data_IF_095281831060
#
_entry.id   IF_095281831060
#
_cell.length_a   1.000
_cell.length_b   1.000
_cell.length_c   1.000
_cell.angle_alpha   90.00
_cell.angle_beta   90.00
_cell.angle_gamma   90.00
#
_symmetry.space_group_name_H-M   'P 1'
#
loop_
_entity.id
_entity.type
_entity.pdbx_description
1 polymer ?
#
# COMPACT_ATOMS: atom_id res chain seq x y z
N UNK A 1 9.37 10.91 -0.43
CA UNK A 1 9.97 12.15 -0.21
C UNK A 1 9.57 12.95 -0.75
N UNK A 2 7.80 13.31 -1.10
CA UNK A 2 7.42 14.74 -1.29
C UNK A 2 7.66 15.80 -0.61
N UNK A 3 7.96 17.02 -1.47
CA UNK A 3 8.63 18.26 -0.90
C UNK A 3 6.86 18.43 -0.44
N UNK A 4 6.87 18.99 0.65
CA UNK A 4 5.41 19.54 1.49
C UNK A 4 6.09 21.15 1.53
N UNK A 5 5.61 21.52 -0.16
CA UNK A 5 5.88 22.89 0.03
C UNK A 5 5.05 23.94 0.79
N UNK A 6 5.28 24.68 1.97
CA UNK A 6 4.58 25.66 2.45
C UNK A 6 3.93 27.00 1.81
N UNK A 7 2.84 27.06 0.92
CA UNK A 7 2.91 28.38 0.25
C UNK A 7 1.93 29.44 0.89
N UNK A 8 1.76 29.13 2.72
CA UNK A 8 1.59 30.63 3.23
C UNK A 8 1.88 32.11 2.87
N UNK A 9 3.46 31.84 2.50
CA UNK A 9 3.74 33.47 2.13
C UNK A 9 3.25 34.15 0.89
N UNK A 10 2.83 33.51 -0.17
CA UNK A 10 2.56 33.39 -1.46
C UNK A 10 1.25 33.96 -1.73
N UNK A 11 0.30 32.78 -0.45
CA UNK A 11 -1.16 33.47 -0.41
C UNK A 11 -1.40 35.19 0.02
N UNK A 12 -0.14 35.10 1.39
CA UNK A 12 -0.82 36.80 2.28
C UNK A 12 -0.19 37.90 1.02
N UNK A 13 1.31 37.78 0.70
CA UNK A 13 1.69 38.01 -0.59
C UNK A 13 0.50 39.23 -1.54
N UNK A 14 -0.15 37.73 -2.05
CA UNK A 14 -1.37 37.86 -3.10
C UNK A 14 -2.73 38.95 -2.20
N UNK A 15 -2.65 38.72 -1.28
CA UNK A 15 -3.63 38.88 -0.10
C UNK A 15 -3.34 40.78 0.15
N UNK A 16 -2.18 40.68 -0.05
CA UNK A 16 -1.94 42.69 0.28
C UNK A 16 -1.63 43.13 -1.07
N UNK A 17 -1.14 42.58 -1.84
CA UNK A 17 -1.63 42.99 -3.72
C UNK A 17 -2.89 42.87 -4.04
N UNK A 18 -3.96 42.84 -3.42
CA UNK A 18 -4.96 42.84 -3.71
C UNK A 18 -6.38 44.05 -2.89
N UNK A 19 -5.71 44.24 -1.63
CA UNK A 19 -5.62 45.98 -0.71
C UNK A 19 -5.81 46.51 -1.27
N UNK A 20 -3.96 46.49 -2.21
CA UNK A 20 -3.49 47.53 -2.58
C UNK A 20 -4.52 48.46 -3.58
N UNK A 21 -5.19 47.53 -4.54
CA UNK A 21 -5.67 47.93 -5.80
C UNK A 21 -7.25 48.54 -5.58
N UNK A 22 -7.55 48.29 -4.48
CA UNK A 22 -8.97 49.27 -3.79
C UNK A 22 -9.25 50.14 -3.82
N UNK A 23 -7.96 50.81 -3.71
CA UNK A 23 -7.71 52.29 -3.05
C UNK A 23 -7.51 53.35 -4.53
N UNK A 24 -7.73 52.54 -5.40
CA UNK A 24 -7.75 53.74 -6.85
C UNK A 24 -8.16 53.44 -7.92
N UNK A 25 -9.43 53.90 -7.92
CA UNK A 25 -10.33 54.35 -9.02
C UNK A 25 -12.10 54.32 -9.44
N UNK A 26 -12.45 55.28 -10.08
CA UNK A 26 -13.40 55.08 -10.45
C UNK A 26 -13.66 54.75 -11.55
N UNK A 27 -14.01 53.47 -11.82
CA UNK A 27 -14.37 53.72 -13.87
C UNK A 27 -15.44 52.15 -13.93
N UNK A 28 -16.22 52.17 -14.50
CA UNK A 28 -17.45 51.41 -14.55
C UNK A 28 -16.97 49.95 -15.36
N UNK A 29 -15.57 50.07 -16.05
CA UNK A 29 -14.52 48.54 -16.14
C UNK A 29 -14.71 48.08 -14.92
N UNK A 30 -14.54 48.29 -13.69
CA UNK A 30 -14.36 47.74 -12.44
C UNK A 30 -15.28 46.84 -12.19
N UNK A 31 -16.36 46.87 -12.50
CA UNK A 31 -17.61 46.08 -11.96
C UNK A 31 -17.41 44.39 -12.72
N UNK A 32 -17.12 44.94 -13.61
CA UNK A 32 -16.83 43.64 -14.71
C UNK A 32 -15.24 42.34 -13.89
N UNK A 33 -14.80 43.07 -13.73
CA UNK A 33 -13.26 42.69 -13.43
C UNK A 33 -13.20 42.56 -11.81
N UNK A 34 -13.89 42.80 -11.05
CA UNK A 34 -13.82 42.83 -9.70
C UNK A 34 -15.10 41.83 -9.85
N UNK A 35 -16.29 41.66 -10.82
CA UNK A 35 -16.85 40.23 -10.46
C UNK A 35 -16.31 39.29 -10.87
N UNK A 36 -15.16 39.12 -11.83
CA UNK A 36 -14.29 38.10 -11.98
C UNK A 36 -13.19 37.35 -11.50
N UNK A 37 -12.75 38.66 -10.16
CA UNK A 37 -11.68 38.74 -9.48
C UNK A 37 -12.79 37.64 -8.29
N UNK A 38 -14.24 38.40 -8.07
CA UNK A 38 -15.16 37.22 -7.07
C UNK A 38 -15.25 36.31 -7.43
N UNK A 39 -15.29 36.21 -8.75
CA UNK A 39 -15.80 34.30 -9.12
C UNK A 39 -14.08 33.59 -8.98
N UNK A 40 -13.22 33.95 -9.44
CA UNK A 40 -11.64 33.62 -8.89
C UNK A 40 -11.30 33.91 -7.32
N UNK A 41 -11.87 34.57 -6.80
CA UNK A 41 -12.06 34.42 -4.86
C UNK A 41 -12.91 32.51 -4.55
N UNK A 42 -13.59 33.09 -5.46
CA UNK A 42 -14.33 31.66 -5.27
C UNK A 42 -13.85 30.25 -5.95
N UNK A 43 -13.19 30.48 -6.55
CA UNK A 43 -12.28 29.20 -7.02
C UNK A 43 -11.27 28.73 -6.16
N UNK A 44 -10.69 29.87 -5.45
CA UNK A 44 -9.47 29.44 -4.96
C UNK A 44 -9.54 29.07 -3.29
N UNK A 45 -11.16 28.52 -2.98
CA UNK A 45 -11.80 27.99 -2.33
C UNK A 45 -11.64 26.30 -2.30
N UNK A 46 -11.20 25.92 -3.73
CA UNK A 46 -11.25 24.36 -3.86
C UNK A 46 -10.10 23.94 -3.88
N UNK A 47 -9.95 22.83 -3.90
CA UNK A 47 -8.74 21.70 -3.97
C UNK A 47 -7.82 22.00 -4.98
N UNK A 48 -6.93 22.01 -5.52
CA UNK A 48 -5.87 22.20 -6.81
C UNK A 48 -6.17 21.71 -8.11
N UNK A 49 -6.93 20.33 -7.54
CA UNK A 49 -7.42 19.68 -9.06
C UNK A 49 -8.67 20.14 -9.51
N UNK A 50 -9.85 20.80 -8.29
CA UNK A 50 -11.15 21.76 -8.83
C UNK A 50 -10.40 22.75 -9.36
N UNK A 51 -9.41 23.51 -8.46
CA UNK A 51 -9.15 24.60 -9.57
C UNK A 51 -8.47 24.47 -10.93
N UNK A 52 -7.19 23.30 -11.30
CA UNK A 52 -6.86 23.57 -12.34
C UNK A 52 -7.93 22.53 -13.10
N UNK A 53 -8.84 22.18 -13.02
CA UNK A 53 -10.35 21.39 -13.80
C UNK A 53 -10.86 22.79 -14.20
N UNK A 54 -11.36 23.38 -12.99
CA UNK A 54 -12.26 24.59 -13.17
C UNK A 54 -11.67 25.32 -14.19
N UNK A 55 -10.42 25.88 -14.39
CA UNK A 55 -9.59 26.86 -15.15
C UNK A 55 -9.50 26.33 -16.51
N UNK A 56 -9.20 25.18 -16.47
CA UNK A 56 -9.00 24.36 -17.37
C UNK A 56 -10.28 24.20 -18.29
N UNK A 57 -11.75 23.92 -18.09
CA UNK A 57 -12.77 23.95 -18.65
C UNK A 57 -13.09 25.75 -18.93
N UNK A 58 -12.44 26.78 -18.06
CA UNK A 58 -12.98 28.07 -17.73
C UNK A 58 -12.54 28.68 -19.33
N UNK A 59 -10.99 28.55 -19.19
CA UNK A 59 -10.41 28.83 -20.37
C UNK A 59 -10.43 27.85 -22.16
N UNK A 60 -10.65 26.62 -21.94
CA UNK A 60 -11.99 26.26 -22.64
C UNK A 60 -12.89 26.88 -23.34
N UNK A 61 -13.71 27.55 -22.71
CA UNK A 61 -15.08 27.81 -22.61
C UNK A 61 -14.41 29.31 -23.06
N UNK A 62 -13.53 29.94 -22.55
CA UNK A 62 -13.41 31.57 -22.94
C UNK A 62 -12.59 31.26 -24.55
N UNK A 63 -11.70 30.55 -24.49
CA UNK A 63 -11.21 30.02 -25.71
C UNK A 63 -12.25 29.91 -26.97
N UNK A 64 -13.35 29.09 -26.84
CA UNK A 64 -14.31 28.84 -27.87
C UNK A 64 -15.50 30.05 -27.57
N UNK A 65 -15.90 30.89 -26.67
CA UNK A 65 -16.54 31.94 -26.63
C UNK A 65 -15.47 33.55 -27.14
N UNK A 66 -14.37 33.68 -26.97
CA UNK A 66 -13.97 34.97 -27.37
C UNK A 66 -13.97 35.37 -29.01
N UNK A 67 -14.28 34.04 -29.80
CA UNK A 67 -13.82 34.42 -31.22
C UNK A 67 -15.94 34.70 -31.52
N UNK A 68 -16.46 34.72 -30.58
CA UNK A 68 -18.12 33.99 -30.91
C UNK A 68 -18.91 35.33 -30.57
N UNK A 69 -18.28 36.35 -29.81
CA UNK A 69 -18.54 37.56 -29.24
C UNK A 69 -18.25 38.66 -30.20
N UNK A 70 -17.27 38.43 -30.77
CA UNK A 70 -16.74 39.48 -31.74
C UNK A 70 -17.48 39.57 -33.58
N UNK A 71 -18.50 38.41 -33.58
CA UNK A 71 -18.53 38.26 -34.73
C UNK A 71 -20.20 38.77 -34.95
N UNK A 72 -20.88 39.15 -33.94
CA UNK A 72 -21.88 39.11 -33.75
C UNK A 72 -22.21 40.67 -32.87
N UNK A 73 -21.75 41.64 -33.63
CA UNK A 73 -22.55 43.15 -33.06
C UNK A 73 -21.90 44.35 -33.40
N UNK A 74 -22.50 45.17 -34.11
CA UNK A 74 -21.98 46.89 -33.86
C UNK A 74 -21.20 47.02 -34.81
N UNK A 75 -20.72 47.00 -36.28
CA UNK A 75 -20.31 48.07 -37.54
C UNK A 75 -21.34 49.24 -37.12
N UNK A 76 -20.86 50.17 -36.55
CA UNK A 76 -20.62 51.35 -36.50
C UNK A 76 -20.56 52.24 -35.69
N UNK A 77 -19.77 53.55 -35.80
CA UNK A 77 -19.17 54.47 -35.30
C UNK A 77 -18.88 54.54 -33.94
N UNK A 78 -17.20 55.66 -33.37
CA UNK A 78 -16.68 55.82 -32.99
C UNK A 78 -15.20 55.49 -32.36
N UNK A 79 -14.79 56.21 -33.41
CA UNK A 79 -13.01 57.11 -32.82
C UNK A 79 -12.94 56.93 -31.46
N UNK A 80 -12.02 56.45 -31.08
CA UNK A 80 -11.36 56.97 -29.61
C UNK A 80 -11.12 55.62 -28.38
N UNK A 81 -11.07 54.31 -28.46
CA UNK A 81 -10.43 53.60 -27.43
C UNK A 81 -9.10 52.99 -27.86
N UNK A 82 -8.28 53.67 -27.97
CA UNK A 82 -7.00 52.93 -27.78
C UNK A 82 -6.13 52.44 -26.13
N UNK A 83 -6.98 51.47 -26.04
CA UNK A 83 -6.55 51.19 -25.07
C UNK A 83 -6.75 49.71 -24.96
N UNK A 84 -5.76 48.79 -26.47
CA UNK A 84 -5.09 47.59 -26.25
C UNK A 84 -4.14 47.11 -26.58
N UNK A 85 -2.87 47.11 -26.20
CA UNK A 85 -1.72 46.40 -26.20
C UNK A 85 -1.99 45.26 -27.78
N UNK A 86 -1.52 46.20 -29.10
CA UNK A 86 -1.59 45.25 -30.03
C UNK A 86 -0.62 44.48 -30.03
N UNK A 87 -0.03 43.50 -29.16
CA UNK A 87 0.78 42.52 -29.32
C UNK A 87 0.63 42.03 -27.83
N UNK A 88 -0.56 41.72 -27.91
CA UNK A 88 -0.65 40.31 -26.88
C UNK A 88 -0.84 38.95 -27.90
N UNK A 89 0.84 38.74 -27.49
CA UNK A 89 1.45 37.42 -28.32
C UNK A 89 0.40 36.62 -28.27
N UNK A 90 -0.31 36.13 -28.99
CA UNK A 90 -1.49 35.02 -29.35
C UNK A 90 -0.79 33.47 -28.55
N UNK A 91 0.28 33.61 -29.03
CA UNK A 91 0.88 32.19 -28.62
C UNK A 91 1.19 32.00 -27.23
N UNK A 92 1.56 33.23 -26.59
CA UNK A 92 1.41 33.25 -25.21
C UNK A 92 0.35 33.14 -24.48
N UNK A 93 -0.52 33.49 -24.79
CA UNK A 93 -2.41 32.99 -24.17
C UNK A 93 -2.67 31.63 -24.33
N UNK A 94 -2.16 31.27 -25.45
CA UNK A 94 -2.58 29.77 -26.41
C UNK A 94 -1.31 29.12 -24.95
N UNK A 95 -0.11 29.18 -24.71
CA UNK A 95 0.77 28.79 -24.26
C UNK A 95 0.66 28.74 -22.56
N UNK A 96 -0.37 29.91 -22.29
CA UNK A 96 -0.58 29.64 -20.72
C UNK A 96 -1.37 29.03 -20.44
N UNK A 97 -2.87 29.59 -21.23
CA UNK A 97 -4.07 29.06 -20.59
C UNK A 97 -4.52 27.50 -21.36
N UNK A 98 -3.72 27.11 -22.00
CA UNK A 98 -4.26 25.80 -22.83
C UNK A 98 -3.48 25.00 -22.67
N UNK A 99 -1.86 24.83 -23.05
CA UNK A 99 -0.87 24.21 -22.74
C UNK A 99 -0.41 24.04 -21.74
N UNK A 100 0.15 24.73 -20.93
CA UNK A 100 0.33 24.65 -19.37
C UNK A 100 -0.73 24.05 -18.63
N UNK A 101 -2.08 24.48 -18.93
CA UNK A 101 -3.02 24.10 -17.58
C UNK A 101 -3.07 22.53 -18.35
N UNK A 102 -3.08 22.04 -19.64
CA UNK A 102 -3.34 21.02 -20.32
C UNK A 102 -2.12 19.63 -19.81
N UNK A 103 -1.10 20.43 -19.70
CA UNK A 103 0.56 19.51 -19.35
C UNK A 103 0.19 18.98 -17.85
N UNK A 104 0.09 19.97 -17.12
CA UNK A 104 -0.27 20.09 -15.33
C UNK A 104 -1.14 19.36 -15.02
N UNK A 105 -2.53 19.12 -16.16
CA UNK A 105 -3.50 17.89 -15.56
C UNK A 105 -2.71 16.30 -16.49
N UNK A 106 -2.18 16.46 -17.57
CA UNK A 106 -1.44 15.55 -18.00
C UNK A 106 -0.39 14.71 -16.39
N UNK A 107 0.23 15.88 -16.25
CA UNK A 107 1.31 15.50 -15.09
C UNK A 107 0.72 14.61 -14.30
N UNK A 108 -0.32 15.70 -13.51
CA UNK A 108 -1.62 14.82 -12.32
C UNK A 108 -1.81 13.77 -12.53
N UNK A 109 -2.56 13.53 -13.87
CA UNK A 109 -3.62 12.26 -13.94
C UNK A 109 -1.86 11.17 -14.46
N UNK A 110 -1.16 11.36 -15.32
CA UNK A 110 -0.25 10.35 -15.23
C UNK A 110 1.30 10.25 -15.06
N UNK A 111 1.20 11.14 -14.15
CA UNK A 111 2.46 11.68 -13.55
C UNK A 111 3.23 10.76 -13.02
N UNK A 112 2.50 9.50 -11.56
CA UNK A 112 2.97 8.57 -11.24
C UNK A 112 3.09 7.20 -12.49
N UNK A 113 2.41 7.25 -13.29
CA UNK A 113 2.46 6.47 -14.55
C UNK A 113 4.08 6.19 -15.02
N UNK A 114 4.11 8.22 -15.23
CA UNK A 114 5.70 7.82 -16.11
C UNK A 114 6.52 7.59 -14.63
N UNK A 115 6.61 8.30 -13.33
CA UNK A 115 7.56 7.71 -12.84
C UNK A 115 8.12 6.64 -12.72
N UNK A 116 6.91 5.77 -12.54
CA UNK A 116 7.20 4.39 -12.50
C UNK A 116 7.34 3.75 -13.83
N UNK A 117 7.03 4.11 -14.74
CA UNK A 117 7.18 3.53 -16.27
C UNK A 117 9.51 4.00 -16.13
N UNK A 118 9.65 4.69 -16.21
CA UNK A 118 10.92 5.23 -16.02
C UNK A 118 12.33 5.17 -15.14
N UNK A 119 11.40 4.29 -13.72
CA UNK A 119 12.27 3.99 -12.61
C UNK A 119 13.52 3.41 -12.92
N UNK A 120 13.44 2.55 -14.10
CA UNK A 120 14.85 2.08 -14.05
C UNK A 120 16.33 2.95 -15.01
N UNK A 121 15.67 4.08 -15.13
CA UNK A 121 16.69 5.25 -15.44
C UNK A 121 17.27 5.81 -14.61
N UNK A 122 16.83 5.64 -13.19
CA UNK A 122 17.48 6.81 -12.31
C UNK A 122 17.25 5.97 -10.75
N UNK A 123 16.63 4.90 -11.11
CA UNK A 123 16.75 3.79 -9.62
C UNK A 123 17.42 2.96 -10.23
N UNK A 124 18.97 2.34 -9.31
CA UNK A 124 19.38 0.87 -9.26
C UNK A 124 18.88 -0.44 -8.76
N UNK A 125 18.48 -1.47 -8.76
CA UNK A 125 17.84 -2.42 -8.48
C UNK A 125 18.71 -2.54 -7.02
N UNK A 126 17.94 -2.61 -5.58
CA UNK A 126 18.76 -2.97 -4.60
C UNK A 126 19.74 -4.14 -4.71
N UNK A 127 20.35 -4.60 -3.87
CA UNK A 127 22.04 -5.41 -3.72
C UNK A 127 20.31 -6.67 -3.96
N UNK A 128 20.95 -7.99 -4.68
CA UNK A 128 20.54 -9.22 -4.80
C UNK A 128 20.75 -10.14 -3.52
N UNK A 129 19.44 -11.03 -3.05
CA UNK A 129 19.53 -11.43 -1.63
C UNK A 129 20.46 -12.50 -1.96
N UNK A 130 21.40 -13.31 -1.46
CA UNK A 130 22.32 -14.60 -1.34
C UNK A 130 21.32 -15.90 -0.71
N UNK A 131 20.36 -16.22 -1.54
CA UNK A 131 19.43 -17.05 -2.10
C UNK A 131 20.27 -18.89 -1.41
N UNK A 132 19.82 -19.12 -0.37
CA UNK A 132 19.91 -20.47 0.86
C UNK A 132 18.49 -21.39 -0.59
N UNK A 133 19.03 -22.33 -1.04
CA UNK A 133 18.11 -23.65 -1.54
C UNK A 133 17.60 -24.07 -0.09
N UNK A 134 16.43 -24.00 -0.15
CA UNK A 134 15.05 -25.09 0.51
C UNK A 134 15.03 -26.04 -0.10
N UNK A 135 16.05 -26.96 0.81
CA UNK A 135 15.30 -29.07 0.21
C UNK A 135 14.54 -29.35 1.34
N UNK A 136 13.56 -29.77 1.03
CA UNK A 136 12.47 -30.22 1.64
C UNK A 136 12.15 -31.60 0.86
N UNK A 137 11.81 -32.74 1.53
CA UNK A 137 10.68 -34.21 1.09
C UNK A 137 10.03 -34.62 2.45
N UNK A 138 9.36 -35.02 2.45
CA UNK A 138 8.40 -35.43 3.49
C UNK A 138 8.58 -36.74 4.37
N UNK A 139 9.85 -37.56 3.45
CA UNK A 139 10.17 -39.33 3.75
C UNK A 139 11.65 -39.15 3.98
N UNK A 140 12.38 -37.54 4.61
CA UNK A 140 13.17 -37.63 4.50
C UNK A 140 13.45 -37.06 5.76
N UNK A 141 14.71 -37.87 6.60
CA UNK A 141 15.26 -37.25 8.01
C UNK A 141 15.47 -35.90 8.32
N UNK A 142 15.42 -35.42 9.37
CA UNK A 142 15.75 -33.98 9.62
C UNK A 142 16.70 -33.69 9.76
N UNK A 143 18.06 -35.21 10.04
CA UNK A 143 19.26 -34.93 10.48
C UNK A 143 19.60 -35.03 8.89
N UNK A 144 19.21 -35.67 8.04
CA UNK A 144 19.89 -35.57 7.02
C UNK A 144 19.40 -33.85 5.66
N UNK A 145 18.39 -33.49 6.06
CA UNK A 145 17.60 -32.50 5.75
C UNK A 145 18.62 -30.92 6.30
N UNK A 146 19.20 -30.91 7.71
CA UNK A 146 19.88 -30.55 8.18
C UNK A 146 21.48 -30.21 7.46
N UNK A 147 21.42 -31.30 7.48
CA UNK A 147 23.05 -31.66 6.61
C UNK A 147 23.07 -30.97 5.16
N UNK A 148 21.98 -31.44 4.77
CA UNK A 148 22.15 -31.05 3.36
C UNK A 148 22.25 -29.58 2.94
N UNK A 149 21.67 -28.53 4.06
CA UNK A 149 21.95 -27.60 3.94
C UNK A 149 23.12 -26.89 4.82
N UNK A 150 23.77 -27.69 4.81
CA UNK A 150 25.47 -27.79 5.88
C UNK A 150 25.06 -27.34 7.13
N UNK A 151 24.15 -27.59 7.46
CA UNK A 151 23.48 -27.45 8.73
C UNK A 151 23.65 -28.12 10.62
N UNK A 152 23.78 -27.86 11.55
CA UNK A 152 23.83 -28.21 12.55
C UNK A 152 22.47 -29.52 12.83
N UNK A 153 22.55 -30.87 13.33
CA UNK A 153 21.43 -31.17 13.79
C UNK A 153 21.00 -30.81 15.70
N UNK A 154 19.87 -30.71 16.01
CA UNK A 154 19.74 -29.86 17.28
C UNK A 154 19.33 -31.61 18.35
N UNK A 155 19.20 -32.22 19.53
CA UNK A 155 19.12 -33.09 19.95
C UNK A 155 17.43 -32.49 20.31
N UNK A 156 16.92 -30.97 20.93
CA UNK A 156 15.62 -30.54 20.94
C UNK A 156 15.68 -29.53 19.98
N UNK A 157 14.49 -29.32 19.52
CA UNK A 157 14.19 -28.15 18.57
C UNK A 157 13.90 -26.72 19.70
N UNK A 158 14.28 -25.91 18.57
CA UNK A 158 14.28 -24.52 19.86
C UNK A 158 12.63 -24.17 19.70
N UNK A 159 12.32 -23.51 20.74
CA UNK A 159 10.52 -22.75 20.83
C UNK A 159 10.89 -21.72 19.84
N UNK A 160 9.72 -21.19 19.09
CA UNK A 160 9.49 -20.53 18.19
C UNK A 160 8.30 -19.85 18.28
N UNK A 161 8.32 -18.17 18.05
CA UNK A 161 7.83 -17.46 18.81
C UNK A 161 7.14 -16.49 17.45
N UNK A 162 5.83 -16.94 17.33
CA UNK A 162 4.52 -16.55 15.97
C UNK A 162 4.60 -14.83 16.48
N UNK A 163 4.48 -13.35 15.72
CA UNK A 163 5.14 -12.31 16.31
C UNK A 163 3.56 -11.82 14.97
N UNK A 164 3.13 -11.08 15.14
CA UNK A 164 2.00 -10.52 14.52
C UNK A 164 1.27 -9.14 14.63
N UNK A 165 1.59 -8.31 13.85
CA UNK A 165 0.34 -6.89 14.08
C UNK A 165 -1.15 -7.47 13.36
N UNK A 166 -1.90 -7.48 14.38
CA UNK A 166 -3.58 -8.11 13.60
C UNK A 166 -4.56 -6.31 13.57
N UNK A 167 -4.50 -6.54 12.15
CA UNK A 167 -5.68 -5.58 11.55
C UNK A 167 -7.15 -6.22 11.78
N UNK A 168 -7.66 -6.76 10.40
CA UNK A 168 -8.91 -7.12 10.28
C UNK A 168 -9.00 -8.82 8.88
N UNK A 169 -7.34 -9.70 9.27
CA UNK A 169 -7.67 -10.37 8.56
C UNK A 169 -7.84 -11.66 9.12
N UNK A 170 -9.33 -11.78 9.86
CA UNK A 170 -9.35 -12.94 10.61
C UNK A 170 -9.27 -14.56 9.82
N UNK A 171 -9.57 -14.65 8.28
CA UNK A 171 -9.53 -16.16 7.51
C UNK A 171 -8.22 -15.87 7.66
N UNK A 172 -7.66 -15.24 7.22
CA UNK A 172 -6.20 -15.30 7.06
C UNK A 172 -5.63 -16.03 8.16
N UNK A 173 -5.55 -15.14 9.12
CA UNK A 173 -5.02 -15.02 10.76
C UNK A 173 -5.14 -17.19 10.90
N UNK A 174 -6.63 -17.58 11.06
CA UNK A 174 -7.19 -18.50 10.76
C UNK A 174 -6.54 -19.92 10.53
N UNK A 175 -6.27 -19.42 8.89
CA UNK A 175 -4.98 -20.24 7.92
C UNK A 175 -3.74 -20.79 8.53
N UNK A 176 -3.19 -19.22 9.22
CA UNK A 176 -1.74 -18.96 9.56
C UNK A 176 -1.51 -20.15 10.50
N UNK A 177 -2.01 -19.46 11.40
CA UNK A 177 -2.23 -20.56 12.60
C UNK A 177 -2.28 -21.62 12.84
N UNK A 178 -3.56 -22.24 12.29
CA UNK A 178 -3.50 -23.71 11.73
C UNK A 178 -2.33 -24.98 11.45
N UNK A 179 -1.79 -23.70 10.33
CA UNK A 179 -0.60 -24.37 9.76
C UNK A 179 0.54 -24.03 10.68
N UNK A 180 0.52 -23.22 11.58
CA UNK A 180 1.89 -23.43 12.51
C UNK A 180 1.71 -23.65 13.78
N UNK A 181 0.52 -23.57 14.47
CA UNK A 181 0.23 -24.69 15.45
C UNK A 181 0.77 -25.55 15.69
N UNK A 182 1.47 -26.63 14.69
CA UNK A 182 2.59 -27.58 15.66
C UNK A 182 3.94 -27.45 15.43
N UNK A 183 4.22 -26.05 15.22
CA UNK A 183 5.96 -25.87 15.51
C UNK A 183 5.94 -24.89 16.27
N UNK A 184 5.08 -23.81 16.35
CA UNK A 184 5.21 -22.41 17.37
C UNK A 184 4.92 -23.01 18.82
N UNK A 185 5.44 -22.46 19.51
CA UNK A 185 5.48 -22.71 21.36
C UNK A 185 4.46 -21.52 21.76
N UNK A 186 5.03 -19.86 21.28
CA UNK A 186 3.98 -18.95 21.90
C UNK A 186 3.47 -18.38 20.72
N UNK A 187 2.17 -17.86 20.37
CA UNK A 187 1.37 -17.01 19.66
C UNK A 187 1.19 -15.77 20.03
N UNK A 188 2.32 -14.92 19.47
CA UNK A 188 2.19 -13.11 19.54
C UNK A 188 1.38 -11.89 19.07
N UNK A 189 0.35 -11.73 19.27
CA UNK A 189 -0.83 -10.99 18.83
C UNK A 189 -0.56 -9.59 19.34
N UNK A 190 -0.12 -8.49 18.54
CA UNK A 190 -0.84 -7.37 18.88
C UNK A 190 -2.35 -6.55 18.28
N UNK A 191 -2.88 -6.31 18.73
CA UNK A 191 -4.01 -5.24 17.86
C UNK A 191 -4.71 -4.05 18.45
N UNK A 192 -4.07 -3.17 17.78
CA UNK A 192 -4.62 -1.61 17.96
C UNK A 192 -5.83 -1.37 17.51
N UNK A 193 -6.47 -0.49 18.37
CA UNK A 193 -7.93 0.35 17.94
C UNK A 193 -7.74 1.74 16.71
N UNK A 194 -6.19 1.52 16.32
CA UNK A 194 -6.20 2.17 15.14
C UNK A 194 -5.83 1.81 14.17
N UNK A 195 -6.56 2.53 12.52
CA UNK A 195 -5.50 2.20 11.47
C UNK A 195 -3.86 2.75 11.58
N UNK A 196 -3.60 2.63 10.65
CA UNK A 196 -2.11 3.14 10.38
C UNK A 196 -2.37 4.39 9.86
N UNK A 197 -3.56 5.07 9.42
CA UNK A 197 -4.28 5.88 8.89
C UNK A 197 -4.71 6.98 10.26
N UNK A 198 -4.91 5.84 11.37
CA UNK A 198 -5.22 7.14 12.20
C UNK A 198 -6.71 7.20 12.23
N UNK A 199 -7.18 6.22 11.83
CA UNK A 199 -8.86 6.05 12.07
C UNK A 199 -9.34 4.99 13.05
N UNK A 200 -10.39 5.36 13.66
CA UNK A 200 -10.87 4.28 14.86
C UNK A 200 -11.22 3.18 14.04
N UNK A 201 -10.86 1.77 14.59
CA UNK A 201 -11.26 0.66 14.39
C UNK A 201 -11.82 -0.42 15.71
N UNK A 202 -12.96 -1.19 15.74
CA UNK A 202 -12.93 -2.30 16.57
C UNK A 202 -11.68 -3.02 16.87
N UNK A 203 -11.65 -4.08 17.94
CA UNK A 203 -10.51 -4.64 18.26
C UNK A 203 -11.24 -6.38 17.67
N UNK A 204 -11.17 -6.30 16.06
CA UNK A 204 -11.54 -7.46 15.29
C UNK A 204 -11.11 -8.61 16.09
N UNK A 205 -10.07 -9.10 16.58
CA UNK A 205 -9.77 -10.45 16.91
C UNK A 205 -10.03 -10.19 18.18
N UNK A 206 -10.49 -9.30 19.29
CA UNK A 206 -11.41 -9.42 20.38
C UNK A 206 -12.40 -10.08 20.30
N UNK A 207 -13.05 -9.16 19.62
CA UNK A 207 -14.65 -9.46 18.87
C UNK A 207 -14.69 -11.02 18.81
N UNK A 208 -13.95 -11.57 17.69
CA UNK A 208 -13.81 -13.02 17.20
C UNK A 208 -12.96 -14.17 18.11
N UNK A 209 -12.58 -13.60 19.49
CA UNK A 209 -11.70 -14.54 20.08
C UNK A 209 -11.98 -15.81 19.91
N UNK A 210 -13.09 -16.68 20.24
CA UNK A 210 -14.04 -17.42 20.64
C UNK A 210 -13.58 -18.52 19.27
N UNK A 211 -13.37 -18.09 17.86
CA UNK A 211 -12.61 -18.93 17.01
C UNK A 211 -11.45 -19.25 16.78
N UNK A 212 -10.52 -18.55 18.02
CA UNK A 212 -9.45 -19.42 18.46
C UNK A 212 -8.90 -19.78 19.50
N UNK A 213 -10.00 -20.10 20.20
CA UNK A 213 -10.13 -21.15 21.54
C UNK A 213 -8.84 -22.07 21.29
N UNK A 214 -8.55 -23.19 20.12
CA UNK A 214 -7.54 -23.77 19.80
C UNK A 214 -6.13 -23.33 20.56
N UNK A 215 -5.59 -22.12 20.27
CA UNK A 215 -4.42 -21.21 20.64
C UNK A 215 -4.45 -20.55 22.00
N UNK A 216 -5.79 -20.68 22.47
CA UNK A 216 -5.42 -19.67 24.03
C UNK A 216 -4.64 -19.75 24.67
N UNK A 217 -4.51 -21.67 24.66
CA UNK A 217 -2.99 -22.04 25.86
C UNK A 217 -1.88 -21.46 25.66
N UNK A 218 -1.19 -20.63 24.11
CA UNK A 218 0.17 -20.42 23.86
C UNK A 218 -0.54 -18.92 23.30
N UNK A 219 -1.45 -18.21 23.63
CA UNK A 219 -1.80 -17.02 23.40
C UNK A 219 -1.12 -16.12 24.15
N UNK A 220 -0.20 -15.22 23.54
CA UNK A 220 0.45 -13.61 24.11
C UNK A 220 -0.53 -12.52 23.18
N UNK A 221 -1.74 -12.47 23.94
CA UNK A 221 -2.72 -11.29 23.31
C UNK A 221 -2.67 -9.84 23.89
N UNK A 222 -2.38 -8.41 23.30
CA UNK A 222 -1.63 -7.57 23.64
C UNK A 222 -2.58 -6.44 22.78
N UNK A 223 -2.76 -5.68 23.67
CA UNK A 223 -3.88 -4.06 23.07
C UNK A 223 -2.69 -3.22 23.11
N UNK A 224 -2.90 -2.38 22.22
CA UNK A 224 -2.56 -0.40 21.80
C UNK A 224 -3.65 0.40 21.57
N UNK A 225 -3.13 1.36 22.29
CA UNK A 225 -4.35 2.80 21.49
C UNK A 225 -3.71 3.42 20.85
N UNK A 226 -4.42 3.96 19.35
CA UNK A 226 -3.63 4.48 18.83
C UNK A 226 -3.34 5.93 19.14
N UNK A 227 -2.60 6.81 18.26
CA UNK A 227 -2.27 8.37 18.37
C UNK A 227 -3.61 8.79 17.63
N UNK A 228 -4.15 8.28 17.01
CA UNK A 228 -5.07 9.36 16.19
C UNK A 228 -5.30 10.19 15.72
N UNK A 229 -4.01 10.47 14.81
CA UNK A 229 -3.19 11.77 14.59
C UNK A 229 -3.25 11.58 12.65
N UNK A 230 -4.34 12.65 12.46
CA UNK A 230 -4.88 12.54 10.79
C UNK A 230 -4.09 13.86 9.95
N UNK A 231 -3.68 12.86 8.84
CA UNK A 231 -2.90 13.67 7.82
C UNK A 231 -1.26 13.14 8.17
N UNK A 232 -0.80 12.73 9.08
CA UNK A 232 0.45 12.66 8.57
C UNK A 232 0.97 11.15 8.42
N UNK A 233 1.94 11.12 8.12
CA UNK A 233 2.75 9.78 7.13
C UNK A 233 1.96 8.45 7.91
N UNK A 234 0.96 7.71 7.72
CA UNK A 234 1.02 6.20 8.11
C UNK A 234 1.97 5.33 8.89
N UNK A 235 2.89 5.44 8.20
CA UNK A 235 4.44 4.53 8.48
C UNK A 235 4.58 5.37 10.11
N UNK A 236 4.29 6.41 10.60
CA UNK A 236 4.25 6.59 11.73
C UNK A 236 3.67 6.09 12.81
N UNK A 237 2.32 5.98 12.81
CA UNK A 237 1.81 4.90 13.53
C UNK A 237 1.76 3.88 13.39
N UNK A 238 2.25 2.84 12.02
CA UNK A 238 2.66 1.77 12.18
C UNK A 238 3.96 1.20 12.89
N UNK A 239 4.90 2.15 13.05
CA UNK A 239 6.04 2.09 13.74
C UNK A 239 5.78 2.50 15.23
N UNK A 240 4.62 3.00 15.39
CA UNK A 240 3.89 3.00 16.97
C UNK A 240 3.98 1.76 17.81
N UNK A 241 2.32 1.24 16.48
CA UNK A 241 2.39 -0.50 16.89
C UNK A 241 3.73 -1.28 16.93
N UNK A 242 4.62 -1.51 16.27
CA UNK A 242 5.41 -2.54 16.32
C UNK A 242 6.41 -2.11 17.26
N UNK A 243 6.63 -0.53 17.99
CA UNK A 243 7.19 -0.86 19.33
C UNK A 243 6.63 -1.48 20.38
N UNK A 244 4.91 -0.83 20.86
CA UNK A 244 4.55 -2.14 21.41
C UNK A 244 4.18 -3.61 21.26
N UNK A 245 4.63 -3.72 19.98
CA UNK A 245 4.45 -5.83 19.56
C UNK A 245 6.49 -5.71 20.11
N UNK A 246 6.96 -5.11 19.70
CA UNK A 246 8.11 -5.08 20.34
C UNK A 246 8.38 -5.58 22.01
N UNK A 247 7.33 -4.47 22.37
CA UNK A 247 7.34 -4.94 23.98
C UNK A 247 6.66 -5.91 24.49
N UNK A 248 5.37 -6.41 23.66
CA UNK A 248 4.86 -7.53 23.68
C UNK A 248 5.33 -8.88 23.40
N UNK A 249 6.61 -8.79 22.79
CA UNK A 249 7.28 -9.71 22.15
C UNK A 249 8.09 -10.38 23.74
N UNK A 250 8.43 -9.62 24.37
CA UNK A 250 9.53 -9.18 25.58
C UNK A 250 9.42 -9.80 26.71
N UNK A 251 7.92 -9.62 27.03
CA UNK A 251 6.90 -10.10 27.80
C UNK A 251 6.25 -11.46 27.72
N UNK A 252 6.09 -12.06 26.58
CA UNK A 252 5.70 -13.62 26.37
C UNK A 252 6.76 -14.72 26.83
N UNK A 253 8.23 -14.23 27.49
CA UNK A 253 8.94 -15.25 28.22
C UNK A 253 9.60 -15.84 26.93
N UNK A 254 10.22 -15.54 25.68
CA UNK A 254 11.16 -15.33 24.54
C UNK A 254 12.73 -15.31 25.63
N UNK A 255 13.32 -16.24 25.38
CA UNK A 255 14.62 -16.25 25.76
C UNK A 255 15.14 -16.22 24.89
N UNK A 256 17.13 -16.81 25.05
CA UNK A 256 18.15 -16.33 23.89
C UNK A 256 18.00 -17.37 22.93
N UNK A 257 18.16 -17.61 21.97
CA UNK A 257 18.16 -18.73 21.21
C UNK A 257 17.07 -19.21 20.59
N UNK A 258 15.72 -18.90 21.28
CA UNK A 258 14.63 -18.86 20.45
C UNK A 258 14.50 -18.33 19.15
N UNK A 259 13.24 -18.83 18.51
CA UNK A 259 13.00 -18.54 17.14
C UNK A 259 12.05 -17.50 17.36
N UNK A 260 12.00 -16.49 16.50
CA UNK A 260 11.29 -15.08 16.91
C UNK A 260 10.84 -15.02 15.21
N UNK A 261 9.55 -15.54 14.51
CA UNK A 261 9.30 -14.57 13.49
C UNK A 261 8.48 -13.47 13.17
N UNK A 262 8.89 -12.61 12.23
CA UNK A 262 8.15 -11.72 12.37
C UNK A 262 8.08 -11.54 10.66
N UNK A 263 6.61 -11.15 10.70
CA UNK A 263 5.84 -11.32 9.24
C UNK A 263 4.57 -10.60 9.62
N UNK A 264 3.91 -9.72 8.69
CA UNK A 264 2.49 -9.32 8.63
C UNK A 264 1.33 -11.07 8.60
N UNK A 265 0.65 -10.43 8.68
CA UNK A 265 -0.41 -11.61 8.74
C UNK A 265 -0.73 -12.16 7.53
N UNK A 266 -0.51 -11.50 6.67
CA UNK A 266 -0.48 -12.29 5.25
C UNK A 266 0.06 -13.13 4.74
N UNK A 267 1.57 -13.12 5.75
CA UNK A 267 2.84 -13.37 4.98
C UNK A 267 2.84 -14.99 5.74
N UNK A 268 2.32 -16.55 5.62
CA UNK A 268 2.20 -17.13 6.55
C UNK A 268 3.37 -18.34 5.87
N UNK A 269 4.66 -18.53 6.74
CA UNK A 269 5.16 -19.22 6.94
C UNK A 269 4.82 -20.58 6.90
N UNK A 270 5.76 -21.30 5.81
CA UNK A 270 5.02 -23.44 5.56
C UNK A 270 5.16 -23.63 7.18
N UNK A 271 4.91 -24.57 7.45
CA UNK A 271 4.87 -25.60 8.78
C UNK A 271 6.31 -26.35 8.56
N UNK A 272 6.85 -26.81 7.40
CA UNK A 272 8.16 -27.35 7.18
C UNK A 272 9.33 -26.54 7.15
N UNK A 273 9.14 -25.41 6.74
CA UNK A 273 10.15 -24.32 7.27
C UNK A 273 10.48 -23.97 8.29
N UNK A 274 9.22 -23.88 9.21
CA UNK A 274 9.39 -23.46 10.55
C UNK A 274 9.94 -24.86 11.29
N UNK A 275 9.20 -26.15 10.88
CA UNK A 275 9.92 -27.27 11.39
C UNK A 275 11.51 -27.74 11.13
N UNK A 276 12.21 -27.28 9.88
CA UNK A 276 13.28 -27.44 9.42
C UNK A 276 14.40 -26.06 10.60
N UNK A 277 13.83 -25.11 10.81
CA UNK A 277 14.91 -24.43 11.02
C UNK A 277 14.69 -23.89 12.94
N UNK A 278 13.92 -24.73 13.57
CA UNK A 278 13.55 -25.10 14.88
C UNK A 278 14.89 -26.57 15.29
N UNK A 279 14.92 -27.14 14.13
CA UNK A 279 15.91 -28.41 14.43
C UNK A 279 16.88 -28.67 14.08
N UNK A 280 17.61 -27.71 12.95
CA UNK A 280 18.27 -27.23 12.62
C UNK A 280 19.77 -25.96 13.39
N UNK A 281 21.11 -26.45 13.80
CA UNK A 281 21.65 -25.53 14.26
C UNK A 281 22.38 -24.62 13.18
N UNK A 282 23.16 -23.81 13.87
CA UNK A 282 24.42 -23.16 12.79
C UNK A 282 23.33 -22.35 11.76
N UNK A 283 22.11 -22.47 11.72
CA UNK A 283 21.45 -21.41 10.53
C UNK A 283 21.87 -20.12 10.89
N UNK A 284 21.83 -19.24 9.60
CA UNK A 284 22.17 -17.32 10.34
C UNK A 284 21.23 -17.12 11.15
N UNK A 285 21.89 -16.12 11.95
CA UNK A 285 21.01 -15.22 13.00
C UNK A 285 19.88 -14.91 12.64
N UNK A 286 20.12 -14.08 11.79
CA UNK A 286 18.59 -13.42 10.94
C UNK A 286 18.40 -14.33 9.43
N UNK A 287 17.24 -14.58 9.03
CA UNK A 287 16.88 -15.22 7.74
C UNK A 287 15.69 -14.62 7.39
N UNK A 288 15.97 -14.10 6.13
CA UNK A 288 14.69 -13.89 5.43
C UNK A 288 13.60 -15.25 4.85
N UNK A 289 12.49 -15.07 4.78
CA UNK A 289 12.01 -16.25 4.05
C UNK A 289 11.33 -15.77 2.66
N UNK A 290 11.64 -15.88 1.79
CA UNK A 290 11.33 -16.42 0.55
C UNK A 290 9.98 -16.41 0.43
N UNK A 291 8.52 -15.98 0.13
CA UNK A 291 7.00 -16.52 0.09
C UNK A 291 6.57 -16.26 -1.17
N UNK A 292 6.10 -17.39 -2.06
CA UNK A 292 5.17 -17.04 -3.33
C UNK A 292 4.02 -16.27 -2.60
N UNK A 293 4.25 -15.17 -3.50
CA UNK A 293 3.75 -13.73 -3.48
C UNK A 293 2.33 -13.76 -4.27
N UNK A 294 1.15 -14.05 -3.79
CA UNK A 294 -0.66 -13.91 -3.68
C UNK A 294 -1.10 -12.64 -4.14
N UNK A 295 -1.81 -12.48 -4.72
CA UNK A 295 -2.77 -11.22 -5.31
C UNK A 295 -4.14 -11.48 -4.83
N UNK A 296 -5.50 -10.98 -3.71
CA UNK A 296 -6.48 -11.51 -3.89
C UNK A 296 -7.11 -12.73 -3.09
N UNK A 297 -6.43 -13.99 -4.00
CA UNK A 297 -6.25 -15.16 -3.69
C UNK A 297 -5.32 -16.16 -4.14
N UNK A 298 -5.23 -17.37 -3.90
CA UNK A 298 -4.47 -18.09 -4.24
C UNK A 298 -4.45 -19.11 -5.83
N UNK A 299 -5.37 -18.24 -6.10
CA UNK A 299 -5.06 -18.25 -7.78
C UNK A 299 -4.49 -16.76 -8.38
N UNK A 300 -3.92 -16.15 -7.83
CA UNK A 300 -3.58 -15.28 -8.69
C UNK A 300 -1.97 -15.02 -8.15
N UNK A 301 -0.95 -15.72 -8.51
CA UNK A 301 0.23 -15.90 -8.57
C UNK A 301 1.00 -15.12 -8.82
N UNK A 302 1.31 -13.81 -8.42
CA UNK A 302 2.10 -12.38 -8.89
C UNK A 302 3.91 -12.93 -9.24
N UNK A 303 4.20 -13.10 -8.37
CA UNK A 303 6.09 -13.72 -7.73
C UNK A 303 6.00 -14.74 -7.38
N UNK A 304 7.54 -15.39 -7.05
CA UNK A 304 7.45 -15.60 -5.93
C UNK A 304 8.97 -15.00 -5.43
N UNK A 305 8.66 -13.38 -5.21
CA UNK A 305 9.88 -12.58 -4.54
C UNK A 305 9.14 -12.23 -3.60
N UNK A 306 8.32 -12.12 -2.76
CA UNK A 306 8.20 -11.60 -1.18
C UNK A 306 8.65 -12.15 -0.14
N UNK A 307 9.52 -11.47 0.39
CA UNK A 307 10.71 -11.28 1.28
C UNK A 307 10.92 -10.49 2.60
N UNK A 308 9.62 -10.27 3.11
CA UNK A 308 9.75 -9.21 4.34
C UNK A 308 9.65 -10.09 5.45
N UNK A 309 9.17 -11.30 5.53
CA UNK A 309 8.84 -12.20 6.65
C UNK A 309 10.65 -12.57 7.10
N UNK A 310 10.61 -12.60 8.33
CA UNK A 310 11.85 -13.15 8.61
C UNK A 310 11.94 -14.05 9.56
N UNK A 311 13.11 -14.65 9.93
CA UNK A 311 12.91 -15.89 11.20
C UNK A 311 14.58 -15.02 11.79
N UNK A 312 14.32 -14.62 13.26
CA UNK A 312 15.55 -14.70 14.03
C UNK A 312 15.24 -15.09 15.52
N UNK A 313 16.98 -15.49 15.47
CA UNK A 313 17.66 -16.29 16.54
C UNK A 313 17.58 -15.05 17.76
N UNK A 314 16.78 -14.83 18.34
CA UNK A 314 16.52 -14.06 19.66
C UNK A 314 17.67 -13.81 20.36
N UNK A 315 18.08 -12.83 20.62
CA UNK A 315 19.15 -12.10 21.25
C UNK A 315 18.62 -11.20 22.33
N UNK A 316 18.45 -11.43 24.08
CA UNK A 316 17.73 -10.42 24.90
C UNK A 316 18.58 -9.20 24.34
N UNK A 317 18.20 -8.18 24.79
CA UNK A 317 18.34 -6.76 24.43
C UNK A 317 19.08 -6.18 23.33
N UNK A 318 19.41 -7.26 21.82
CA UNK A 318 20.02 -6.94 20.97
C UNK A 318 18.76 -7.60 19.90
N UNK A 319 17.77 -8.12 20.08
CA UNK A 319 16.81 -8.49 19.10
C UNK A 319 15.80 -7.50 19.11
N UNK A 320 15.19 -6.99 17.86
CA UNK A 320 14.28 -5.62 17.65
C UNK A 320 13.51 -6.78 16.42
N UNK A 321 11.86 -5.94 17.05
CA UNK A 321 11.06 -6.36 16.12
C UNK A 321 11.05 -5.83 15.06
N UNK A 322 10.97 -5.78 13.64
CA UNK A 322 11.59 -5.44 12.26
C UNK A 322 11.01 -6.18 11.53
N UNK A 323 10.43 -5.51 10.04
CA UNK A 323 9.38 -5.66 8.95
C UNK A 323 10.36 -5.28 7.87
N UNK A 324 11.65 -5.24 7.75
CA UNK A 324 12.65 -4.37 6.97
C UNK A 324 13.21 -5.37 6.15
N UNK A 325 14.36 -5.23 5.38
CA UNK A 325 15.50 -5.77 4.97
C UNK A 325 16.51 -5.98 6.40
N UNK A 326 16.85 -6.93 7.32
CA UNK A 326 17.60 -7.12 8.08
C UNK A 326 19.13 -8.02 8.16
N UNK A 327 19.13 -9.05 6.64
CA UNK A 327 20.43 -9.89 6.52
C UNK A 327 20.06 -9.93 4.76
N UNK A 328 20.71 -9.95 4.03
CA UNK A 328 21.23 -10.65 2.88
C UNK A 328 20.91 -11.73 2.49
N UNK A 329 20.86 -12.89 3.59
CA UNK A 329 20.76 -14.59 3.50
C UNK A 329 18.85 -14.42 3.57
N UNK A 330 18.53 -15.63 2.28
CA UNK A 330 17.07 -16.19 2.28
C UNK A 330 16.86 -17.08 2.03
N UNK A 331 16.02 -17.76 2.60
CA UNK A 331 15.60 -19.35 2.26
C UNK A 331 14.85 -19.18 1.21
N UNK A 332 14.67 -20.14 0.38
CA UNK A 332 13.85 -19.92 -0.86
C UNK A 332 12.54 -20.83 -0.72
N UNK A 333 11.73 -20.08 -1.24
CA UNK A 333 10.44 -21.10 -0.90
C UNK A 333 9.56 -21.58 0.19
N UNK A 334 9.56 -20.80 1.16
CA UNK A 334 9.19 -20.68 2.60
C UNK A 334 7.93 -20.83 3.02
N UNK A 335 6.71 -20.33 2.20
CA UNK A 335 5.61 -20.48 2.58
C UNK A 335 4.91 -19.44 1.39
N UNK A 336 3.55 -18.77 1.90
CA UNK A 336 2.87 -17.91 0.90
C UNK A 336 2.67 -16.67 1.26
N UNK A 337 2.91 -15.35 0.66
CA UNK A 337 2.13 -14.08 0.76
C UNK A 337 0.60 -13.56 0.13
N UNK A 338 -0.88 -13.95 0.97
CA UNK A 338 -1.42 -13.39 0.20
C UNK A 338 -1.95 -12.48 0.47
N UNK A 339 -1.60 -11.36 0.07
CA UNK A 339 -2.57 -9.97 0.06
C UNK A 339 -3.40 -9.82 -0.70
N UNK A 340 -4.37 -8.68 -0.03
CA UNK A 340 -5.94 -8.93 -0.21
C UNK A 340 -6.29 -9.68 -0.38
N UNK A 341 -5.90 -10.95 0.50
CA UNK A 341 -7.01 -12.14 0.48
C UNK A 341 -8.32 -11.94 1.38
N UNK A 342 -9.13 -11.46 0.87
CA UNK A 342 -10.61 -11.01 1.70
C UNK A 342 -11.72 -11.56 1.37
N UNK A 343 -12.97 -12.22 2.16
CA UNK A 343 -13.60 -12.78 1.70
C UNK A 343 -14.79 -11.27 1.24
N UNK A 344 -14.78 -10.23 1.94
CA UNK A 344 -15.89 -9.40 1.51
C UNK A 344 -15.45 -8.07 0.97
N UNK A 345 -16.25 -7.70 -0.24
CA UNK A 345 -15.89 -6.02 -0.64
C UNK A 345 -15.35 -5.05 0.08
N UNK A 346 -16.37 -5.49 1.42
CA UNK A 346 -16.02 -3.85 2.67
C UNK A 346 -14.55 -4.31 3.21
N UNK A 347 -13.74 -5.06 3.28
CA UNK A 347 -12.91 -5.59 4.02
C UNK A 347 -11.45 -4.83 2.93
N UNK A 348 -11.50 -4.89 1.77
CA UNK A 348 -10.58 -4.64 0.79
C UNK A 348 -11.08 -3.10 0.86
N UNK A 349 -11.85 -2.32 0.76
CA UNK A 349 -12.57 -0.68 1.11
C UNK A 349 -11.54 -0.70 2.03
N UNK A 350 -11.48 -1.21 3.20
CA UNK A 350 -11.34 -1.07 4.15
C UNK A 350 -9.46 -0.78 4.69
N UNK A 351 -9.23 -1.89 4.62
CA UNK A 351 -7.57 -2.32 4.33
C UNK A 351 -7.05 -0.71 3.28
N UNK A 352 -7.75 -0.77 2.21
CA UNK A 352 -7.30 0.23 1.32
C UNK A 352 -7.41 1.83 1.83
N UNK A 353 -8.25 2.20 2.67
CA UNK A 353 -7.88 2.85 3.99
C UNK A 353 -7.53 3.40 4.55
N UNK A 354 -6.88 1.68 5.64
CA UNK A 354 -6.39 1.54 6.39
C UNK A 354 -4.52 1.38 6.94
N UNK A 355 -4.73 1.36 5.65
CA UNK A 355 -2.82 0.66 5.83
C UNK A 355 -2.38 1.79 5.03
N UNK A 356 -0.57 1.36 5.36
CA UNK A 356 0.75 2.50 5.38
C UNK A 356 0.41 3.05 3.93
N UNK A 357 0.09 2.17 2.82
CA UNK A 357 0.39 3.38 1.39
C UNK A 357 -1.46 3.39 0.93
N UNK A 358 -2.08 4.67 1.80
CA UNK A 358 -3.56 4.97 1.30
C UNK A 358 -3.29 5.97 0.14
N UNK A 359 -1.93 6.51 0.11
CA UNK A 359 -1.68 6.95 -0.84
C UNK A 359 -1.54 7.06 -2.16
N UNK A 360 -2.05 5.82 -2.42
CA UNK A 360 -2.52 5.03 -3.82
C UNK A 360 -4.01 4.98 -3.94
N UNK A 361 -4.88 5.67 -2.95
CA UNK A 361 -6.13 5.35 -3.33
C UNK A 361 -6.17 7.36 -4.01
N UNK A 362 -5.89 6.77 -4.97
CA UNK A 362 -5.80 8.86 -5.65
C UNK A 362 -6.91 9.11 -6.10
N UNK A 363 -8.31 8.45 -6.76
CA UNK A 363 -9.60 8.83 -6.93
C UNK A 363 -10.48 8.37 -6.06
N UNK A 364 -11.58 8.36 -6.09
CA UNK A 364 -12.92 7.81 -5.20
C UNK A 364 -13.55 6.82 -5.69
N UNK A 365 -13.42 6.44 -6.99
CA UNK A 365 -13.91 5.05 -8.17
C UNK A 365 -13.17 4.36 -7.53
N UNK A 366 -12.37 4.04 -7.15
CA UNK A 366 -11.25 3.10 -6.81
C UNK A 366 -11.81 2.27 -5.40
N UNK A 367 -12.73 2.96 -4.80
CA UNK A 367 -13.01 2.38 -3.26
C UNK A 367 -14.86 1.73 -3.62
N UNK A 368 -14.55 2.36 -4.83
CA UNK A 368 -16.52 1.46 -5.49
C UNK A 368 -16.33 0.04 -5.40
N UNK A 369 -17.17 -0.35 -5.03
CA UNK A 369 -17.28 -2.02 -4.83
C UNK A 369 -17.88 -2.83 -5.92
N UNK A 370 -18.19 -2.91 -6.72
CA UNK A 370 -18.52 -3.30 -8.02
C UNK A 370 -17.30 -3.07 -8.83
N UNK A 371 -16.44 -1.90 -9.00
CA UNK A 371 -15.24 -1.88 -10.13
C UNK A 371 -14.23 -3.17 -9.24
N UNK A 372 -13.84 -2.75 -7.79
CA UNK A 372 -13.14 -3.90 -7.07
C UNK A 372 -13.54 -5.03 -7.51
N UNK A 373 -14.53 -5.28 -7.60
CA UNK A 373 -15.11 -6.65 -7.93
C UNK A 373 -14.78 -7.23 -9.40
N UNK A 374 -14.86 -6.22 -9.62
CA UNK A 374 -14.53 -6.71 -11.29
C UNK A 374 -12.93 -6.86 -11.65
N UNK A 375 -12.37 -5.97 -11.00
CA UNK A 375 -10.48 -5.65 -10.43
C UNK A 375 -10.13 -6.81 -10.34
N UNK A 376 -10.37 -7.58 -9.27
CA UNK A 376 -10.09 -8.48 -8.47
C UNK A 376 -10.17 -10.12 -9.12
N UNK A 377 -11.41 -9.92 -9.92
CA UNK A 377 -11.34 -10.92 -10.47
C UNK A 377 -11.00 -11.45 -12.14
N UNK A 378 -10.90 -9.84 -12.39
CA UNK A 378 -9.79 -9.71 -13.54
C UNK A 378 -8.26 -10.39 -13.29
N UNK A 379 -7.71 -9.85 -12.00
CA UNK A 379 -6.58 -9.89 -11.61
C UNK A 379 -5.96 -9.40 -11.84
N UNK A 380 -6.19 -7.68 -12.09
CA UNK A 380 -5.98 -6.45 -12.04
C UNK A 380 -5.54 -5.86 -10.88
N UNK A 381 -4.82 -4.57 -11.32
CA UNK A 381 -4.36 -4.13 -9.75
C UNK A 381 -4.89 -3.06 -9.65
N UNK A 382 -5.59 -2.75 -8.12
CA UNK A 382 -6.79 -1.97 -7.45
C UNK A 382 -6.56 -0.82 -7.99
N UNK A 383 -5.26 -0.50 -7.59
CA UNK A 383 -5.13 1.33 -7.71
C UNK A 383 -4.51 1.69 -9.33
N UNK A 384 -4.85 0.59 -10.57
CA UNK A 384 -4.57 1.04 -11.90
C UNK A 384 -2.89 1.88 -11.96
N UNK A 385 -2.17 1.15 -11.50
CA UNK A 385 -0.64 1.38 -11.15
C UNK A 385 -0.22 0.79 -12.41
N UNK A 386 0.78 0.71 -12.26
CA UNK A 386 2.03 0.30 -13.36
C UNK A 386 3.27 -0.42 -12.41
N UNK A 387 3.69 -1.63 -12.69
CA UNK A 387 4.35 -2.67 -11.66
C UNK A 387 5.48 -1.88 -11.83
N UNK A 388 5.86 -1.84 -9.78
CA UNK A 388 7.08 -1.59 -9.59
C UNK A 388 8.29 -2.18 -9.41
N UNK A 389 8.87 -2.09 -10.60
CA UNK A 389 10.12 -2.77 -11.24
C UNK A 389 11.24 -1.76 -11.78
N UNK A 390 12.30 -2.48 -11.39
CA UNK A 390 13.81 -1.69 -11.61
C UNK A 390 14.64 -1.61 -12.92
N UNK A 391 13.75 -2.73 -13.87
CA UNK A 391 13.84 -2.99 -15.32
C UNK A 391 12.98 -2.80 -16.05
N UNK A 392 13.23 -2.42 -17.52
CA UNK A 392 11.93 -2.29 -18.29
C UNK A 392 11.84 -3.83 -18.91
N UNK A 393 12.35 -4.75 -18.59
CA UNK A 393 11.73 -6.42 -19.35
C UNK A 393 11.09 -6.76 -17.75
N UNK A 394 11.55 -6.14 -16.86
CA UNK A 394 10.35 -6.81 -15.75
C UNK A 394 8.94 -6.16 -15.84
N UNK A 395 9.07 -4.25 -15.85
CA UNK A 395 8.07 -3.85 -15.98
C UNK A 395 7.21 -4.35 -16.94
N UNK A 396 7.38 -4.68 -18.07
CA UNK A 396 6.56 -5.32 -19.70
C UNK A 396 6.50 -6.83 -19.41
N UNK A 397 7.69 -7.67 -18.12
CA UNK A 397 7.13 -8.42 -18.10
C UNK A 397 5.69 -8.66 -17.09
N UNK A 398 5.36 -7.52 -16.37
CA UNK A 398 4.67 -7.28 -15.76
C UNK A 398 3.06 -6.78 -16.00
N UNK A 399 2.90 -6.45 -17.35
CA UNK A 399 2.32 -5.93 -17.61
C UNK A 399 1.12 -5.99 -17.78
N UNK A 400 0.13 -5.90 -17.52
CA UNK A 400 -1.45 -6.55 -17.88
C UNK A 400 -1.75 -7.33 -16.34
N UNK A 401 -3.17 -8.05 -16.35
CA UNK A 401 -3.49 -8.56 -15.50
C UNK A 401 -2.61 -10.07 -14.96
N UNK A 402 -2.76 -10.84 -13.21
CA UNK A 402 -2.06 -11.67 -13.14
C UNK A 402 -2.78 -12.95 -14.12
N UNK A 403 -2.24 -13.60 -14.65
CA UNK A 403 -3.03 -14.48 -14.95
C UNK A 403 -3.35 -15.66 -13.86
N UNK A 404 -4.39 -16.49 -14.46
CA UNK A 404 -5.20 -17.24 -13.48
C UNK A 404 -3.90 -19.00 -13.02
N UNK A 405 -4.11 -19.17 -12.16
CA UNK A 405 -3.49 -20.36 -11.98
C UNK A 405 -4.60 -21.17 -11.80
N UNK A 406 -4.71 -22.22 -12.23
CA UNK A 406 -5.23 -23.31 -11.65
C UNK A 406 -4.55 -24.55 -10.77
N UNK A 407 -3.08 -24.32 -10.10
CA UNK A 407 -2.86 -25.36 -9.34
C UNK A 407 -3.22 -24.90 -7.51
N UNK A 408 -3.81 -25.94 -6.92
CA UNK A 408 -3.46 -25.74 -5.42
C UNK A 408 -2.84 -26.23 -5.24
N UNK A 409 -2.07 -27.33 -5.43
CA UNK A 409 -0.70 -27.86 -4.94
C UNK A 409 0.30 -27.09 -4.21
N UNK A 410 0.55 -27.48 -3.08
CA UNK A 410 1.44 -26.85 -1.78
C UNK A 410 0.63 -25.65 -1.68
N UNK A 411 -0.59 -25.44 -1.13
CA UNK A 411 -1.09 -24.73 -0.49
C UNK A 411 -1.54 -25.39 1.15
N UNK A 412 -1.47 -24.50 1.76
CA UNK A 412 -2.26 -24.65 3.53
C UNK A 412 -3.15 -26.31 3.86
N UNK A 413 -2.72 -26.61 4.20
CA UNK A 413 -3.59 -28.02 4.63
C UNK A 413 -4.67 -27.40 5.08
N UNK A 414 -4.72 -26.50 6.24
CA UNK A 414 -6.28 -26.39 6.78
C UNK A 414 -7.44 -25.87 5.82
N UNK A 415 -6.45 -24.51 4.83
CA UNK A 415 -7.44 -24.22 3.65
C UNK A 415 -8.02 -25.33 2.62
N UNK A 416 -7.35 -26.15 2.68
CA UNK A 416 -8.16 -27.74 1.76
C UNK A 416 -9.16 -28.13 2.46
N UNK A 417 -8.37 -28.45 3.69
CA UNK A 417 -9.71 -29.39 4.25
C UNK A 417 -10.76 -28.44 4.92
N UNK A 418 -10.96 -27.45 5.01
CA UNK A 418 -11.79 -26.40 4.75
C UNK A 418 -12.57 -25.61 3.99
N UNK A 419 -12.13 -26.39 2.50
CA UNK A 419 -12.29 -25.65 0.97
C UNK A 419 -13.76 -24.99 1.40
N UNK A 420 -14.52 -25.86 2.07
CA UNK A 420 -16.31 -24.67 1.60
C UNK A 420 -16.06 -23.48 2.36
N UNK A 421 -15.88 -23.70 3.92
CA UNK A 421 -15.65 -21.98 4.03
C UNK A 421 -14.39 -21.07 3.33
N UNK A 422 -13.48 -21.31 2.97
CA UNK A 422 -12.54 -20.89 2.31
C UNK A 422 -12.63 -20.81 1.02
N UNK A 423 -13.62 -21.05 0.54
CA UNK A 423 -13.67 -21.46 -1.38
C UNK A 423 -13.27 -20.19 -1.98
N UNK A 424 -13.60 -18.78 -1.30
CA UNK A 424 -13.15 -17.37 -2.57
C UNK A 424 -11.81 -17.77 -2.55
N UNK A 425 -10.66 -18.26 -1.99
CA UNK A 425 -8.99 -18.40 -2.06
C UNK A 425 -9.16 -19.46 -3.08
N UNK A 426 -9.60 -20.10 -3.39
CA UNK A 426 -9.51 -20.99 -4.39
C UNK A 426 -9.38 -20.73 -5.40
N UNK A 427 -8.80 -21.31 -6.91
CA UNK A 427 -8.62 -20.75 -8.30
C UNK A 427 -10.19 -21.01 -9.00
N UNK A 428 -11.03 -20.36 -9.50
CA UNK A 428 -12.14 -20.49 -10.05
C UNK A 428 -13.19 -19.62 -9.22
N UNK A 429 -12.82 -18.89 -7.88
CA UNK A 429 -13.58 -18.71 -6.82
C UNK A 429 -13.79 -17.09 -6.93
N UNK A 430 -13.50 -16.15 -7.82
CA UNK A 430 -13.11 -14.50 -7.86
C UNK A 430 -14.38 -13.58 -6.70
N UNK A 431 -15.70 -14.16 -6.86
CA UNK A 431 -16.60 -13.42 -6.69
C UNK A 431 -16.29 -13.83 -4.62
N UNK A 432 -17.01 -12.13 -4.24
CA UNK A 432 -16.92 -12.12 -2.92
C UNK A 432 -17.68 -12.31 -2.26
N UNK A 433 -18.18 -11.93 -1.17
CA UNK A 433 -19.42 -12.08 -0.69
C UNK A 433 -19.96 -10.84 -0.57
N UNK A 434 -21.00 -10.38 -0.43
CA UNK A 434 -21.62 -9.22 0.37
C UNK A 434 -21.93 -9.48 1.58
N UNK A 435 -21.17 -8.42 2.01
CA UNK A 435 -20.82 -8.37 3.67
C UNK A 435 -21.85 -7.16 3.91
#
# INVERSE_FOLDING_TARGET
MIINVNWSPLRDAMLEALDYDSKKSDDSCDEYCTRVMILFSFLLRSSLLEFAVRIWCFSILFALIFPRIFVSRAIRTMSKLRCFPRDSNFGAVVLLFLVVPTFVVGIYLHGQKITYFLRPLWESPPRPFKDIPHYYDENVSMENLCKLHGWGVRDVPRRVFDAVLFSNELDILAIRWHELYPYVSEFVLLESNSTFTGLQKPFFFAENRDQFEFVEPRLNYGTVGGRFVKGENPFVEESYQRVALDHLIRTSGIGDDDLLIMSDVDEIPSGHTINLLRWCDDIPEKLHLRLRNYLYSFEFLLDNKSWRASVHRYRAGKTRYAHYRQTDDILSDSGWHCSFCFRYISEFVFKMKAYSHVDRVRFAYYLNPSRIQDVICRGADLYDMLPEEYTFKEIVGKLGPIPHTYSAVHLPAYLLQNFDKYKYLLPGNCKREHG
#
